data_IF_958964852344
#
_entry.id   IF_958964852344
#
_cell.length_a   1.000
_cell.length_b   1.000
_cell.length_c   1.000
_cell.angle_alpha   90.00
_cell.angle_beta   90.00
_cell.angle_gamma   90.00
#
_symmetry.space_group_name_H-M   'P 1'
#
loop_
_entity.id
_entity.type
_entity.pdbx_description
1 polymer ?
#
# COMPACT_ATOMS: atom_id res chain seq x y z
N UNK A 1 6.90 4.12 12.56
CA UNK A 1 6.02 5.49 12.91
C UNK A 1 7.58 6.62 13.41
N UNK A 2 8.17 7.62 12.79
CA UNK A 2 9.03 8.96 13.23
C UNK A 2 7.85 9.08 14.47
N UNK A 3 8.60 9.22 15.69
CA UNK A 3 8.31 10.02 16.69
C UNK A 3 9.01 11.31 16.83
N UNK A 4 8.11 12.05 16.74
CA UNK A 4 8.10 13.60 16.61
C UNK A 4 8.13 14.37 17.57
N UNK A 5 9.43 13.76 18.19
CA UNK A 5 9.97 14.83 19.91
C UNK A 5 10.39 15.63 19.46
N UNK A 6 9.06 17.04 20.72
CA UNK A 6 9.63 18.63 20.73
C UNK A 6 10.84 18.36 21.79
N UNK A 7 12.24 19.06 21.52
CA UNK A 7 13.06 18.99 22.48
C UNK A 7 12.76 21.42 22.64
N UNK A 8 12.23 21.49 23.77
CA UNK A 8 12.42 23.02 24.48
C UNK A 8 13.17 22.88 25.02
N UNK A 9 14.02 24.24 24.75
CA UNK A 9 15.27 24.58 25.71
C UNK A 9 15.48 26.06 25.97
N UNK A 10 16.27 26.45 26.91
CA UNK A 10 16.54 27.91 27.23
C UNK A 10 17.80 27.61 26.58
N UNK A 11 18.07 28.91 25.36
CA UNK A 11 19.18 28.68 24.46
C UNK A 11 20.39 29.56 25.48
N UNK A 12 21.07 28.28 25.90
CA UNK A 12 22.71 27.89 26.33
C UNK A 12 23.64 28.63 25.46
N UNK A 13 23.28 28.48 23.68
CA UNK A 13 24.42 28.30 22.97
C UNK A 13 23.96 29.75 22.40
N UNK A 14 25.49 30.70 22.42
CA UNK A 14 25.28 32.37 21.67
C UNK A 14 25.02 31.94 20.00
N UNK A 15 24.08 32.51 19.14
CA UNK A 15 23.79 32.73 18.21
C UNK A 15 23.61 31.37 17.47
N UNK A 16 22.16 30.67 17.55
CA UNK A 16 22.09 30.16 16.25
C UNK A 16 21.01 30.83 15.91
N UNK A 17 20.49 31.02 14.40
CA UNK A 17 19.79 31.93 13.77
C UNK A 17 18.21 30.62 13.53
N UNK A 18 17.21 31.23 13.91
CA UNK A 18 15.72 30.96 13.77
C UNK A 18 15.49 29.89 12.27
N UNK A 19 15.25 29.30 11.95
CA UNK A 19 15.00 28.58 10.81
C UNK A 19 13.82 29.34 10.42
N UNK A 20 12.70 30.24 10.88
CA UNK A 20 11.68 30.39 10.24
C UNK A 20 12.04 32.18 9.90
N UNK A 21 12.18 32.96 11.17
CA UNK A 21 12.45 34.07 10.28
C UNK A 21 13.78 35.24 10.58
N UNK A 22 14.93 33.39 10.63
CA UNK A 22 16.47 34.04 10.04
C UNK A 22 16.79 35.12 11.19
N UNK A 23 16.26 35.57 12.63
CA UNK A 23 16.82 36.27 13.57
C UNK A 23 17.23 35.24 14.37
N UNK A 24 18.15 35.97 15.22
CA UNK A 24 19.11 34.57 16.28
C UNK A 24 18.18 34.49 17.26
N UNK A 25 18.46 33.33 18.13
CA UNK A 25 17.48 32.56 19.22
C UNK A 25 18.79 33.26 20.21
N UNK A 26 18.47 34.16 21.01
CA UNK A 26 19.45 34.98 22.00
C UNK A 26 19.39 34.38 23.22
N UNK A 27 20.22 34.53 24.06
CA UNK A 27 20.42 33.47 25.84
C UNK A 27 19.10 33.72 26.53
N UNK A 28 18.24 34.10 25.85
CA UNK A 28 17.08 34.45 27.17
C UNK A 28 15.69 34.31 26.33
N UNK A 29 15.96 33.49 25.03
CA UNK A 29 15.02 33.19 24.12
C UNK A 29 14.45 31.51 24.10
N UNK A 30 13.62 31.33 24.18
CA UNK A 30 12.90 29.64 23.82
C UNK A 30 12.88 29.39 23.15
N UNK A 31 14.12 28.27 22.74
CA UNK A 31 14.02 27.43 21.32
C UNK A 31 13.77 26.47 21.53
N UNK A 32 12.97 26.08 20.08
CA UNK A 32 12.06 24.97 19.75
C UNK A 32 12.35 23.74 19.04
N UNK A 33 12.85 22.37 18.89
CA UNK A 33 13.60 22.08 17.62
C UNK A 33 12.69 20.62 17.63
N UNK A 34 12.95 19.75 16.44
CA UNK A 34 12.69 18.46 16.20
C UNK A 34 13.51 17.35 16.62
N UNK A 35 12.85 15.99 16.94
CA UNK A 35 13.90 15.28 17.44
C UNK A 35 14.68 15.72 19.23
N UNK A 36 15.27 14.43 19.45
CA UNK A 36 15.96 14.30 20.60
C UNK A 36 17.16 15.22 20.78
N UNK A 37 17.86 15.40 20.02
CA UNK A 37 19.02 16.25 19.48
C UNK A 37 18.84 17.11 18.34
N UNK A 38 18.24 18.00 18.53
CA UNK A 38 17.75 18.77 17.27
C UNK A 38 19.00 19.27 16.46
N UNK A 39 19.07 19.47 15.33
CA UNK A 39 19.73 20.05 14.73
C UNK A 39 19.91 21.71 14.08
N UNK A 40 18.35 21.67 14.15
CA UNK A 40 18.25 23.18 14.40
C UNK A 40 16.83 23.87 15.26
N UNK A 41 16.86 24.77 15.42
CA UNK A 41 15.63 25.43 16.36
C UNK A 41 14.88 26.69 15.89
N UNK A 42 14.04 27.06 16.27
CA UNK A 42 13.18 28.11 16.01
C UNK A 42 12.76 28.96 17.11
N UNK A 43 12.38 29.88 17.15
CA UNK A 43 11.60 30.52 18.64
C UNK A 43 10.61 29.77 18.37
N UNK A 44 10.08 29.67 20.21
CA UNK A 44 8.73 28.96 20.46
C UNK A 44 7.55 29.85 19.52
N UNK A 45 7.22 31.19 19.36
CA UNK A 45 6.42 31.76 18.37
C UNK A 45 6.57 31.72 17.01
N UNK A 46 7.71 31.20 16.10
CA UNK A 46 7.93 30.90 15.06
C UNK A 46 7.30 29.43 14.63
N UNK A 47 7.53 28.71 15.84
CA UNK A 47 6.86 27.00 15.72
C UNK A 47 5.66 26.92 15.48
N UNK A 48 5.62 26.24 13.95
CA UNK A 48 4.32 25.50 14.21
C UNK A 48 4.67 23.80 13.46
N UNK A 49 4.31 22.92 14.36
CA UNK A 49 4.14 21.69 14.44
C UNK A 49 3.59 21.35 13.20
N UNK A 50 4.59 20.56 12.17
CA UNK A 50 4.27 19.97 10.76
C UNK A 50 2.85 19.52 10.50
N UNK A 51 2.22 18.90 11.55
CA UNK A 51 0.85 17.87 12.09
C UNK A 51 0.24 18.66 13.19
N UNK A 52 -1.23 19.66 12.62
CA UNK A 52 -1.88 20.15 13.38
C UNK A 52 -2.83 19.00 14.22
N UNK A 53 -1.70 18.85 15.82
CA UNK A 53 -2.17 17.76 16.76
C UNK A 53 -2.13 18.48 18.26
N UNK A 54 -2.91 17.15 19.45
CA UNK A 54 -2.67 17.66 20.70
C UNK A 54 -1.28 17.53 20.69
N UNK A 55 -0.60 18.70 21.52
CA UNK A 55 1.14 17.94 22.01
C UNK A 55 0.89 17.64 22.94
N UNK A 56 1.06 16.50 23.32
CA UNK A 56 1.28 15.49 24.94
C UNK A 56 2.44 15.91 25.77
N UNK A 57 2.63 16.11 26.80
CA UNK A 57 3.45 15.93 28.08
C UNK A 57 4.70 15.22 27.62
N UNK A 58 4.04 13.95 27.00
CA UNK A 58 5.17 12.76 26.58
C UNK A 58 5.93 12.98 25.81
N UNK A 59 5.68 13.85 24.68
CA UNK A 59 6.46 14.08 23.58
C UNK A 59 7.17 15.15 23.48
N UNK A 60 7.19 15.92 24.65
CA UNK A 60 8.11 17.12 24.92
C UNK A 60 9.60 16.26 25.65
N UNK A 61 10.68 16.86 25.29
CA UNK A 61 11.89 17.12 26.24
C UNK A 61 12.19 18.34 26.84
N UNK A 62 12.21 18.61 27.66
CA UNK A 62 12.41 20.09 28.26
C UNK A 62 13.57 20.23 29.49
N UNK A 63 14.53 21.43 28.75
CA UNK A 63 15.73 21.75 29.33
C UNK A 63 15.58 23.58 30.17
N UNK A 64 14.30 23.46 29.89
CA UNK A 64 14.44 25.11 31.04
C UNK A 64 14.58 25.01 31.91
N UNK A 65 15.98 26.11 32.04
CA UNK A 65 16.64 26.15 33.54
C UNK A 65 15.61 27.17 34.28
N UNK A 66 14.86 28.41 33.48
CA UNK A 66 14.31 29.69 34.34
C UNK A 66 12.48 29.70 34.19
N UNK A 67 12.31 29.42 35.70
CA UNK A 67 10.60 29.34 35.51
C UNK A 67 9.85 30.20 34.93
N UNK A 68 10.45 31.92 34.47
CA UNK A 68 9.92 32.47 33.95
C UNK A 68 9.62 31.83 32.32
N UNK A 69 10.70 31.19 31.80
CA UNK A 69 10.25 30.02 30.56
C UNK A 69 9.11 29.33 30.49
N UNK A 70 9.49 28.54 31.86
CA UNK A 70 8.35 27.23 31.81
C UNK A 70 7.19 28.18 31.74
N UNK A 71 7.13 28.81 32.58
CA UNK A 71 5.56 29.77 32.64
C UNK A 71 5.26 30.11 30.87
N UNK A 72 6.37 30.43 30.45
CA UNK A 72 5.57 30.59 29.11
C UNK A 72 5.65 29.48 28.01
N UNK A 73 5.95 29.09 28.11
CA UNK A 73 5.99 27.86 27.57
C UNK A 73 4.85 26.92 27.85
N UNK A 74 4.57 26.79 28.86
CA UNK A 74 3.28 26.44 29.15
C UNK A 74 2.04 26.83 28.80
N UNK A 75 1.80 28.34 28.98
CA UNK A 75 0.76 29.50 28.63
C UNK A 75 0.62 28.74 27.29
N UNK A 76 1.66 29.08 25.66
CA UNK A 76 1.96 28.54 24.99
C UNK A 76 1.05 27.00 24.35
N UNK A 77 1.58 26.33 25.52
CA UNK A 77 1.12 24.80 24.94
C UNK A 77 -0.33 24.68 25.46
N UNK A 78 -0.52 25.33 26.27
CA UNK A 78 -2.23 25.62 26.73
C UNK A 78 -3.02 25.69 25.51
N UNK A 79 -2.45 27.01 25.09
CA UNK A 79 -2.90 27.77 23.63
C UNK A 79 -3.58 27.08 22.30
N UNK A 80 -2.04 26.37 22.10
CA UNK A 80 -2.00 25.28 21.33
C UNK A 80 -3.10 24.24 21.25
N UNK A 81 -2.87 23.97 22.27
CA UNK A 81 -4.14 22.26 22.62
C UNK A 81 -5.14 22.45 23.15
N UNK A 82 -5.69 24.27 23.10
CA UNK A 82 -6.99 24.25 23.38
C UNK A 82 -7.44 24.22 22.37
N UNK A 83 -7.34 24.76 20.91
CA UNK A 83 -7.69 24.16 20.07
C UNK A 83 -7.92 22.36 19.11
N UNK A 84 -7.84 21.62 20.30
CA UNK A 84 -7.95 20.11 19.97
C UNK A 84 -9.15 19.76 21.35
N UNK A 85 -9.33 20.49 22.32
CA UNK A 85 -10.68 20.12 23.24
C UNK A 85 -12.16 20.30 22.72
N UNK A 86 -13.04 19.37 23.32
CA UNK A 86 -12.89 18.16 24.05
C UNK A 86 -11.88 17.39 23.13
N UNK A 87 -10.75 16.61 23.77
CA UNK A 87 -10.10 15.79 23.04
C UNK A 87 -11.43 14.20 23.20
N UNK A 88 -11.47 13.78 21.95
CA UNK A 88 -12.35 12.69 21.42
C UNK A 88 -11.71 11.75 22.31
N UNK A 89 -12.40 11.23 23.92
CA UNK A 89 -11.41 10.65 24.74
C UNK A 89 -10.38 9.82 24.49
N UNK A 90 -9.48 10.57 24.60
CA UNK A 90 -8.27 9.76 24.13
C UNK A 90 -8.21 8.13 25.54
N UNK A 91 -8.20 7.03 25.09
CA UNK A 91 -7.86 6.15 26.06
C UNK A 91 -6.30 6.65 26.55
N UNK A 92 -6.82 7.30 28.11
CA UNK A 92 -5.87 7.08 29.01
C UNK A 92 -4.40 6.60 28.53
N UNK A 93 -3.41 7.01 27.85
CA UNK A 93 -2.15 6.26 27.76
C UNK A 93 -1.39 6.21 28.36
N UNK A 94 -1.91 5.21 29.77
CA UNK A 94 -1.02 5.20 30.44
C UNK A 94 0.23 4.90 30.54
N UNK A 95 1.48 5.51 30.86
CA UNK A 95 2.82 5.18 30.83
C UNK A 95 3.15 3.38 31.65
N UNK A 96 2.40 3.22 32.37
CA UNK A 96 2.40 1.87 32.76
C UNK A 96 1.46 0.93 31.99
N UNK A 97 0.56 1.60 31.22
CA UNK A 97 0.32 0.39 29.99
C UNK A 97 0.95 0.16 29.48
N UNK A 98 2.15 0.65 28.65
CA UNK A 98 3.22 0.28 28.00
C UNK A 98 3.93 -1.39 29.13
N UNK A 99 3.46 -1.34 30.49
CA UNK A 99 4.83 -2.01 31.18
C UNK A 99 3.33 -3.32 31.49
N UNK A 100 1.76 -2.86 31.19
CA UNK A 100 0.65 -3.08 32.18
C UNK A 100 0.01 -4.46 30.30
N UNK A 101 0.25 -3.80 29.55
CA UNK A 101 -0.08 -4.20 28.40
C UNK A 101 1.41 -5.43 27.82
N UNK A 102 2.73 -4.85 28.15
CA UNK A 102 3.47 -5.85 27.49
C UNK A 102 4.44 -6.84 28.99
N UNK A 103 4.17 -6.38 30.31
CA UNK A 103 3.66 -7.68 30.81
C UNK A 103 2.58 -9.27 30.88
N UNK A 104 3.40 -9.85 29.47
CA UNK A 104 2.37 -10.58 29.22
C UNK A 104 2.81 -12.12 30.43
N UNK A 105 2.52 -11.73 31.33
CA UNK A 105 2.71 -12.92 32.46
C UNK A 105 1.44 -13.64 32.29
N UNK A 106 2.14 -14.62 32.16
CA UNK A 106 1.60 -16.32 32.06
C UNK A 106 0.35 -16.75 33.13
N UNK A 107 0.50 -15.53 34.30
CA UNK A 107 -0.29 -15.72 35.38
C UNK A 107 -1.84 -15.21 35.94
N UNK A 108 -2.41 -14.00 34.30
CA UNK A 108 -3.45 -13.53 34.33
C UNK A 108 -4.96 -14.68 33.83
N UNK A 109 -5.55 -14.96 34.43
CA UNK A 109 -6.61 -15.71 34.31
C UNK A 109 -7.58 -15.46 33.25
N UNK A 110 -7.79 -16.31 32.37
CA UNK A 110 -8.50 -16.59 30.94
C UNK A 110 -9.42 -15.66 30.76
N UNK A 111 -9.62 -15.54 29.47
CA UNK A 111 -11.32 -14.16 29.19
C UNK A 111 -11.94 -14.77 29.75
N UNK A 112 -13.30 -14.56 30.13
CA UNK A 112 -14.56 -14.98 30.36
C UNK A 112 -15.36 -15.45 29.26
N UNK A 113 -14.82 -14.52 27.84
CA UNK A 113 -15.72 -14.84 26.53
C UNK A 113 -14.62 -15.55 25.48
N UNK A 114 -13.40 -16.30 26.55
CA UNK A 114 -12.65 -16.95 25.55
C UNK A 114 -13.35 -18.00 24.24
N UNK A 115 -13.79 -18.82 24.60
CA UNK A 115 -14.84 -19.44 23.69
C UNK A 115 -15.46 -18.45 22.21
N UNK A 116 -15.86 -17.74 22.87
CA UNK A 116 -16.43 -16.97 21.64
C UNK A 116 -15.48 -16.17 20.65
N UNK A 117 -14.06 -15.75 21.18
CA UNK A 117 -12.79 -15.21 20.94
C UNK A 117 -12.40 -16.75 19.92
N UNK A 118 -12.47 -17.65 20.34
CA UNK A 118 -11.18 -18.76 19.33
C UNK A 118 -12.50 -18.78 18.26
N UNK A 119 -14.23 -18.85 18.52
CA UNK A 119 -14.82 -19.09 17.42
C UNK A 119 -14.71 -17.86 16.01
N UNK A 120 -14.35 -16.61 16.65
CA UNK A 120 -14.29 -15.35 15.33
C UNK A 120 -12.83 -15.62 15.43
N UNK A 121 -11.61 -15.65 15.90
CA UNK A 121 -10.32 -16.15 15.34
C UNK A 121 -10.25 -17.09 14.37
N UNK A 122 -11.42 -18.06 14.17
CA UNK A 122 -10.97 -19.66 13.12
C UNK A 122 -11.07 -18.43 11.65
N UNK A 123 -12.05 -17.23 11.34
CA UNK A 123 -11.78 -16.86 10.18
C UNK A 123 -11.01 -15.85 9.78
N UNK A 124 -10.28 -15.63 10.83
CA UNK A 124 -8.81 -14.35 10.53
C UNK A 124 -7.98 -15.20 9.69
N UNK A 125 -7.39 -15.01 8.91
CA UNK A 125 -5.89 -15.31 8.48
C UNK A 125 -4.80 -15.50 9.51
N UNK A 126 -3.57 -15.97 8.85
CA UNK A 126 -2.24 -15.89 9.79
C UNK A 126 -1.74 -14.96 10.76
N UNK A 127 -1.57 -13.69 9.53
CA UNK A 127 -1.38 -12.45 9.42
C UNK A 127 -1.80 -11.66 10.58
N UNK A 128 -3.46 -11.46 10.15
CA UNK A 128 -4.15 -10.69 11.23
C UNK A 128 -4.19 -11.49 12.58
N UNK A 129 -4.12 -12.88 13.46
CA UNK A 129 -3.71 -13.63 14.01
C UNK A 129 -2.34 -13.36 14.81
N UNK A 130 -1.35 -13.42 13.86
CA UNK A 130 0.40 -13.09 14.71
C UNK A 130 0.55 -11.86 14.85
N UNK A 131 0.09 -10.78 14.08
CA UNK A 131 0.68 -9.50 13.64
C UNK A 131 -0.65 -8.75 14.72
N UNK A 132 -1.73 -8.47 13.78
CA UNK A 132 -2.52 -7.62 14.52
C UNK A 132 -3.52 -7.65 16.41
N UNK A 133 -4.22 -9.10 15.93
CA UNK A 133 -5.29 -9.25 17.24
C UNK A 133 -4.45 -9.76 18.51
N UNK A 134 -3.15 -9.84 18.46
CA UNK A 134 -1.84 -10.71 19.11
C UNK A 134 -1.98 -8.95 20.08
N UNK A 135 -1.87 -7.96 19.59
CA UNK A 135 -1.76 -6.27 20.11
C UNK A 135 -2.97 -5.80 20.45
N UNK A 136 -4.16 -6.36 20.25
CA UNK A 136 -5.61 -5.52 20.71
C UNK A 136 -5.40 -5.32 22.04
N UNK A 137 -5.45 -7.01 22.63
CA UNK A 137 -5.65 -6.67 24.44
C UNK A 137 -4.88 -8.19 24.55
N UNK A 138 -4.80 -8.56 26.35
CA UNK A 138 -4.70 -9.72 26.63
C UNK A 138 -5.48 -11.13 26.30
N UNK A 139 -7.08 -10.76 26.53
CA UNK A 139 -7.86 -11.56 26.19
C UNK A 139 -7.45 -12.35 24.53
N UNK A 140 -7.48 -11.57 23.54
CA UNK A 140 -6.95 -11.35 22.59
C UNK A 140 -5.13 -12.41 22.60
N UNK A 141 -4.24 -11.76 22.75
CA UNK A 141 -3.22 -12.75 23.25
C UNK A 141 -3.53 -14.11 23.32
N UNK A 142 -4.48 -14.41 25.16
CA UNK A 142 -4.43 -15.29 25.28
C UNK A 142 -5.23 -16.51 24.02
N UNK A 143 -5.85 -15.68 23.60
CA UNK A 143 -6.98 -16.64 22.69
C UNK A 143 -6.15 -17.16 21.44
N UNK A 144 -5.24 -16.29 21.10
CA UNK A 144 -4.75 -16.61 19.92
C UNK A 144 -3.36 -17.89 20.18
N UNK A 145 -3.41 -17.80 21.64
CA UNK A 145 -2.27 -19.34 21.93
C UNK A 145 -3.11 -20.34 22.52
N UNK A 146 -4.43 -20.30 22.18
CA UNK A 146 -5.23 -21.58 22.51
C UNK A 146 -4.84 -22.81 21.38
N UNK A 147 -4.49 -23.97 21.71
CA UNK A 147 -4.49 -24.92 20.73
C UNK A 147 -5.21 -25.64 20.11
N UNK A 148 -6.67 -25.00 20.43
CA UNK A 148 -8.02 -25.32 19.60
C UNK A 148 -8.36 -24.90 18.77
N UNK A 149 -7.75 -23.54 18.68
CA UNK A 149 -7.54 -22.28 17.36
C UNK A 149 -6.61 -22.98 16.38
N UNK A 150 -5.63 -23.52 16.84
CA UNK A 150 -4.60 -24.22 16.21
C UNK A 150 -4.87 -25.26 15.52
N UNK A 151 -5.44 -26.05 16.27
CA UNK A 151 -5.75 -27.79 15.83
C UNK A 151 -6.73 -27.16 14.50
N UNK A 152 -7.59 -26.21 14.66
CA UNK A 152 -9.04 -26.11 13.32
C UNK A 152 -7.84 -25.23 12.16
N UNK A 153 -7.01 -24.32 12.56
CA UNK A 153 -6.22 -23.93 11.49
C UNK A 153 -5.87 -24.63 10.44
N UNK A 154 -4.55 -25.62 11.72
CA UNK A 154 -4.18 -26.80 10.59
C UNK A 154 -5.13 -27.69 9.95
N UNK A 155 -6.01 -28.06 10.54
CA UNK A 155 -7.56 -28.85 9.18
C UNK A 155 -8.01 -28.13 8.75
N UNK A 156 -8.37 -26.66 8.77
CA UNK A 156 -8.72 -25.91 7.30
C UNK A 156 -7.56 -25.68 6.31
N UNK A 157 -6.30 -25.30 6.81
CA UNK A 157 -5.16 -24.88 5.95
C UNK A 157 -4.52 -25.76 5.35
N UNK A 158 -4.35 -27.15 5.84
CA UNK A 158 -3.66 -28.04 5.59
C UNK A 158 -4.11 -29.37 5.06
N UNK A 159 -5.67 -29.63 5.81
CA UNK A 159 -6.09 -30.70 5.78
C UNK A 159 -5.46 -31.69 6.76
N UNK A 160 -4.93 -31.51 7.72
CA UNK A 160 -3.75 -32.50 8.58
C UNK A 160 -5.03 -32.29 9.58
N UNK A 161 -4.75 -33.64 10.23
CA UNK A 161 -5.25 -33.68 11.95
C UNK A 161 -4.23 -33.78 12.57
N UNK A 162 -3.78 -32.78 13.39
CA UNK A 162 -2.40 -32.80 13.96
C UNK A 162 -2.81 -34.11 15.60
N UNK A 163 -1.50 -34.08 16.03
CA UNK A 163 -1.59 -34.80 16.84
C UNK A 163 -1.39 -33.76 17.96
N UNK A 164 -2.06 -34.36 19.51
CA UNK A 164 -2.54 -33.03 20.69
C UNK A 164 -1.30 -32.97 21.51
N UNK A 165 -0.44 -34.11 21.37
CA UNK A 165 0.85 -33.64 22.36
C UNK A 165 1.89 -33.03 21.63
N UNK A 166 1.56 -31.90 20.48
CA UNK A 166 2.78 -31.27 19.45
C UNK A 166 2.32 -29.62 20.34
N UNK A 167 3.30 -29.02 20.28
CA UNK A 167 2.89 -27.59 20.08
C UNK A 167 2.31 -27.17 18.69
N UNK A 168 0.77 -27.69 18.50
CA UNK A 168 0.21 -26.97 17.78
C UNK A 168 0.72 -25.87 16.90
N UNK A 169 0.72 -24.66 17.68
CA UNK A 169 1.50 -22.96 16.99
C UNK A 169 2.41 -23.49 16.39
N UNK A 170 3.35 -24.14 16.71
CA UNK A 170 5.08 -24.32 16.33
C UNK A 170 4.97 -24.77 14.94
N UNK A 171 3.97 -25.98 14.95
CA UNK A 171 3.34 -26.86 14.54
C UNK A 171 2.74 -26.45 12.64
N UNK A 172 1.75 -25.00 13.34
CA UNK A 172 1.06 -24.53 12.12
C UNK A 172 2.09 -23.40 10.97
N UNK A 173 3.08 -23.59 12.07
CA UNK A 173 4.40 -22.25 11.49
C UNK A 173 5.04 -23.13 10.43
N UNK A 174 5.56 -23.75 11.25
CA UNK A 174 6.16 -25.02 10.51
C UNK A 174 6.03 -25.38 9.02
N UNK A 175 4.44 -25.80 8.71
CA UNK A 175 3.93 -26.08 8.48
C UNK A 175 3.62 -24.81 7.01
N UNK A 176 3.02 -23.51 7.45
CA UNK A 176 2.96 -22.47 6.71
C UNK A 176 4.49 -22.53 6.08
N UNK A 177 5.63 -22.32 7.13
CA UNK A 177 6.62 -22.27 6.34
C UNK A 177 7.45 -23.02 4.92
N UNK A 178 6.57 -24.56 5.12
CA UNK A 178 7.39 -25.55 4.35
C UNK A 178 6.81 -26.06 3.36
N UNK A 179 5.20 -25.90 3.41
CA UNK A 179 4.43 -26.53 2.29
C UNK A 179 3.84 -25.42 1.36
N UNK A 180 4.09 -26.15 0.27
CA UNK A 180 3.49 -25.44 -0.49
C UNK A 180 1.86 -24.63 -0.83
N UNK A 181 1.70 -23.26 -0.96
CA UNK A 181 1.13 -22.67 -1.00
C UNK A 181 -0.55 -22.77 -1.67
N UNK A 182 0.29 -23.68 -2.36
CA UNK A 182 -1.59 -24.33 -3.62
C UNK A 182 -1.74 -25.24 -3.36
N UNK A 183 -0.51 -26.89 -3.24
CA UNK A 183 -1.16 -27.83 -3.13
C UNK A 183 -1.00 -28.69 -2.05
N UNK A 184 -0.62 -27.61 -0.64
CA UNK A 184 -0.45 -28.12 0.61
C UNK A 184 0.61 -29.10 0.90
N UNK A 185 1.39 -29.78 0.24
CA UNK A 185 2.51 -30.60 -0.02
C UNK A 185 3.43 -30.12 0.92
N UNK A 186 3.71 -31.12 2.11
CA UNK A 186 5.10 -30.14 2.60
C UNK A 186 7.16 -30.45 1.44
N UNK A 187 6.85 -29.93 1.60
CA UNK A 187 8.42 -29.92 0.37
C UNK A 187 9.52 -29.72 1.20
N UNK A 188 10.19 -30.88 0.54
CA UNK A 188 11.96 -31.26 1.15
C UNK A 188 12.48 -29.94 0.56
N UNK A 189 13.68 -29.92 1.64
CA UNK A 189 14.56 -28.95 1.40
C UNK A 189 15.21 -28.33 0.47
N UNK A 190 15.39 -28.69 -1.10
CA UNK A 190 15.66 -28.56 -2.20
C UNK A 190 14.52 -28.58 -3.74
N UNK A 191 13.01 -28.75 -3.34
CA UNK A 191 12.32 -29.27 -4.07
C UNK A 191 10.98 -27.76 -4.72
N UNK A 192 11.45 -26.65 -4.39
CA UNK A 192 10.73 -25.57 -3.37
C UNK A 192 11.39 -24.08 -4.39
N UNK A 193 10.28 -23.27 -4.43
CA UNK A 193 10.56 -21.57 -4.50
C UNK A 193 10.12 -21.07 -3.99
N UNK A 194 10.66 -19.95 -3.43
CA UNK A 194 9.95 -19.40 -2.25
C UNK A 194 9.36 -17.86 -3.21
N UNK A 195 7.97 -17.36 -3.13
CA UNK A 195 7.20 -16.64 -3.64
C UNK A 195 7.99 -15.60 -3.79
N UNK A 196 8.59 -14.21 -4.41
CA UNK A 196 9.35 -13.19 -4.09
C UNK A 196 8.27 -11.84 -3.36
N UNK A 197 7.01 -12.01 -3.82
CA UNK A 197 5.80 -11.40 -3.16
C UNK A 197 4.83 -12.07 -2.18
N UNK A 198 4.52 -13.14 -2.47
CA UNK A 198 3.44 -13.62 -1.19
C UNK A 198 4.35 -14.23 -0.09
N UNK A 199 6.21 -13.93 0.02
CA UNK A 199 6.96 -14.91 0.78
C UNK A 199 6.85 -16.00 1.50
N UNK A 200 5.88 -16.85 0.24
CA UNK A 200 5.48 -18.52 0.83
C UNK A 200 5.83 -19.21 -0.24
N UNK A 201 6.03 -20.72 0.21
CA UNK A 201 6.65 -21.47 -0.63
C UNK A 201 5.71 -22.04 -1.63
N UNK A 202 6.30 -22.38 -2.93
CA UNK A 202 5.65 -22.70 -4.44
C UNK A 202 6.93 -24.19 -4.37
N UNK A 203 6.03 -25.35 -4.86
CA UNK A 203 6.73 -26.28 -5.62
C UNK A 203 6.89 -25.87 -6.73
N UNK A 204 7.73 -26.50 -7.73
CA UNK A 204 8.30 -26.29 -9.02
C UNK A 204 6.66 -26.40 -9.79
N UNK A 205 5.77 -27.74 -9.62
CA UNK A 205 4.85 -27.67 -10.50
C UNK A 205 3.18 -26.61 -10.59
N UNK A 206 3.19 -26.16 -9.08
CA UNK A 206 2.37 -25.21 -8.74
C UNK A 206 3.39 -23.68 -9.30
N UNK A 207 4.23 -23.53 -9.07
CA UNK A 207 4.81 -21.99 -9.72
C UNK A 207 4.89 -21.94 -10.64
N UNK A 208 4.58 -23.24 -12.17
CA UNK A 208 3.99 -22.54 -13.34
C UNK A 208 2.86 -22.73 -13.54
N UNK A 209 2.13 -22.38 -12.14
CA UNK A 209 0.27 -21.49 -12.67
C UNK A 209 0.60 -20.27 -13.04
N UNK A 210 -0.20 -19.92 -14.13
CA UNK A 210 -0.22 -18.62 -14.63
C UNK A 210 -0.39 -17.37 -13.55
N UNK A 211 -1.40 -17.80 -12.09
CA UNK A 211 -1.80 -16.72 -11.21
C UNK A 211 -0.24 -16.38 -10.65
N UNK A 212 0.15 -17.00 -10.79
CA UNK A 212 2.17 -16.97 -9.90
C UNK A 212 3.25 -16.55 -11.08
N UNK A 213 3.10 -16.40 -12.54
CA UNK A 213 4.12 -15.42 -12.85
C UNK A 213 4.10 -14.15 -12.72
N UNK A 214 5.51 -14.30 -12.66
CA UNK A 214 5.84 -12.83 -13.17
C UNK A 214 5.81 -11.69 -14.50
N UNK A 215 5.82 -11.03 -14.36
CA UNK A 215 6.38 -9.48 -15.11
C UNK A 215 7.29 -8.65 -14.91
N UNK A 216 8.21 -8.42 -15.65
CA UNK A 216 9.01 -7.07 -14.95
C UNK A 216 8.47 -5.98 -15.35
N UNK A 217 9.22 -4.40 -14.96
CA UNK A 217 8.84 -3.21 -15.07
C UNK A 217 8.97 -2.82 -16.30
N UNK A 218 10.39 -3.28 -16.76
CA UNK A 218 11.16 -3.27 -17.88
C UNK A 218 10.42 -4.38 -19.27
N UNK A 219 9.98 -5.41 -18.91
CA UNK A 219 9.01 -6.30 -19.91
C UNK A 219 8.06 -5.67 -20.37
N UNK A 220 7.15 -5.27 -19.20
CA UNK A 220 6.00 -4.12 -19.26
C UNK A 220 6.32 -2.91 -20.42
N UNK A 221 7.11 -2.36 -20.59
CA UNK A 221 7.90 -0.89 -21.01
C UNK A 221 7.70 -1.76 -22.60
N UNK A 222 8.45 -2.81 -22.52
CA UNK A 222 9.14 -3.24 -23.88
C UNK A 222 7.75 -3.96 -25.01
N UNK A 223 7.02 -4.71 -24.10
CA UNK A 223 5.86 -5.21 -24.37
C UNK A 223 4.96 -4.48 -24.67
N UNK A 224 4.42 -3.43 -23.62
CA UNK A 224 3.20 -2.44 -24.40
C UNK A 224 3.55 -1.50 -24.60
N UNK A 225 4.76 -0.86 -24.49
CA UNK A 225 5.18 0.67 -24.84
C UNK A 225 4.76 1.70 -24.25
N UNK A 226 4.38 1.28 -22.63
CA UNK A 226 4.19 2.66 -21.58
C UNK A 226 4.75 2.36 -20.38
N UNK A 227 5.27 3.11 -19.53
CA UNK A 227 5.59 3.68 -18.60
C UNK A 227 4.73 2.59 -17.39
N UNK A 228 4.80 1.45 -16.58
CA UNK A 228 3.42 1.10 -15.93
C UNK A 228 3.62 2.11 -14.52
N UNK A 229 3.95 3.29 -14.17
CA UNK A 229 3.69 3.76 -13.27
C UNK A 229 2.56 4.60 -13.76
N UNK A 230 2.06 4.50 -14.98
CA UNK A 230 0.83 5.12 -14.67
C UNK A 230 -0.56 4.18 -14.48
N UNK A 231 -0.40 2.97 -14.57
CA UNK A 231 -0.92 2.20 -13.79
C UNK A 231 -0.86 2.14 -12.26
N UNK A 232 -0.35 2.86 -11.38
CA UNK A 232 -0.04 2.93 -10.18
C UNK A 232 -0.04 1.61 -9.51
N UNK A 233 0.70 0.62 -10.27
CA UNK A 233 0.77 -0.66 -9.35
C UNK A 233 2.20 -0.78 -8.19
N UNK A 234 2.30 -1.08 -7.50
CA UNK A 234 3.43 -1.54 -6.25
C UNK A 234 4.11 -2.61 -6.86
N UNK A 235 5.10 -2.35 -7.28
CA UNK A 235 6.16 -3.33 -7.75
C UNK A 235 7.38 -3.68 -6.68
N UNK A 236 7.62 -4.68 -6.61
CA UNK A 236 8.53 -5.24 -5.50
C UNK A 236 9.85 -6.01 -6.49
N UNK A 237 10.97 -5.59 -5.59
CA UNK A 237 12.57 -6.19 -5.94
C UNK A 237 12.69 -7.40 -5.97
N UNK A 238 12.95 -8.39 -6.85
CA UNK A 238 13.38 -9.39 -6.72
C UNK A 238 14.62 -9.78 -6.28
N UNK A 239 14.66 -10.77 -5.40
CA UNK A 239 15.77 -10.66 -4.77
C UNK A 239 16.59 -11.77 -5.69
N UNK A 240 16.47 -12.49 -6.73
CA UNK A 240 17.13 -12.91 -7.30
C UNK A 240 17.82 -12.13 -8.48
N UNK A 241 17.72 -11.67 -9.04
CA UNK A 241 18.08 -10.05 -10.50
C UNK A 241 17.73 -8.96 -10.64
N UNK A 242 17.31 -8.35 -9.12
CA UNK A 242 17.71 -7.28 -8.75
C UNK A 242 16.39 -6.02 -9.53
N UNK A 243 15.31 -7.16 -10.40
CA UNK A 243 14.32 -6.27 -11.22
C UNK A 243 12.72 -6.27 -10.29
N UNK A 244 12.90 -4.94 -10.96
CA UNK A 244 11.13 -4.74 -10.04
C UNK A 244 10.48 -5.47 -10.72
N UNK A 245 9.37 -6.36 -10.19
CA UNK A 245 8.39 -7.74 -10.23
C UNK A 245 7.25 -7.54 -10.02
N UNK A 246 5.88 -7.64 -10.83
CA UNK A 246 4.52 -7.80 -10.09
C UNK A 246 4.15 -9.01 -10.69
N UNK A 247 2.67 -9.77 -10.11
CA UNK A 247 2.37 -10.55 -10.72
C UNK A 247 1.08 -10.12 -11.92
N UNK A 248 1.58 -11.21 -13.11
CA UNK A 248 0.90 -11.10 -14.02
C UNK A 248 -0.42 -10.60 -14.16
N UNK A 249 -1.09 -11.59 -13.12
CA UNK A 249 -2.38 -11.28 -12.86
C UNK A 249 -3.17 -9.94 -12.66
N UNK A 250 -1.71 -9.56 -11.44
CA UNK A 250 -2.56 -8.07 -10.57
C UNK A 250 -2.16 -7.16 -12.08
N UNK A 251 -1.18 -7.31 -12.47
CA UNK A 251 -0.84 -6.15 -13.66
C UNK A 251 -1.23 -5.90 -15.07
N UNK A 252 -2.55 -7.65 -15.54
CA UNK A 252 -3.60 -7.67 -16.67
C UNK A 252 -5.00 -6.77 -15.79
N UNK A 253 -4.90 -7.11 -14.58
CA UNK A 253 -6.35 -6.54 -14.08
C UNK A 253 -6.27 -4.89 -13.94
N UNK A 254 -4.85 -4.26 -13.70
CA UNK A 254 -5.14 -2.79 -13.69
C UNK A 254 -4.63 -2.18 -15.52
N UNK A 255 -3.92 -3.15 -16.13
CA UNK A 255 -4.01 -2.76 -17.31
C UNK A 255 -5.58 -2.88 -17.80
N UNK A 256 -6.38 -3.36 -17.80
CA UNK A 256 -8.12 -3.75 -17.72
C UNK A 256 -8.56 -2.54 -17.59
N UNK A 257 -8.29 -2.19 -16.17
CA UNK A 257 -9.39 -1.13 -16.15
C UNK A 257 -8.30 0.61 -16.40
N UNK A 258 -7.25 0.39 -16.94
CA UNK A 258 -6.50 1.57 -17.36
C UNK A 258 -7.17 1.91 -19.08
N UNK A 259 -7.54 0.69 -19.54
CA UNK A 259 -7.87 0.62 -20.98
C UNK A 259 -9.29 0.97 -20.64
N UNK A 260 -10.37 0.30 -19.72
CA UNK A 260 -11.57 0.61 -19.38
C UNK A 260 -12.12 2.45 -19.74
N UNK A 261 -11.01 2.80 -18.81
CA UNK A 261 -10.94 4.28 -18.48
C UNK A 261 -10.63 4.81 -19.84
N UNK A 262 -9.47 4.76 -20.56
CA UNK A 262 -8.86 5.82 -21.60
C UNK A 262 -10.36 5.59 -22.65
N UNK A 263 -11.10 4.23 -22.69
CA UNK A 263 -12.10 4.49 -23.85
C UNK A 263 -13.28 5.12 -23.32
N UNK A 264 -13.63 5.28 -21.93
CA UNK A 264 -14.73 5.81 -21.61
C UNK A 264 -14.60 7.08 -21.82
N UNK A 265 -13.24 7.78 -21.29
CA UNK A 265 -12.59 8.60 -21.43
C UNK A 265 -12.80 9.61 -22.95
N UNK A 266 -12.45 8.55 -24.00
CA UNK A 266 -12.67 8.89 -24.91
C UNK A 266 -14.40 9.12 -25.67
N UNK A 267 -15.17 7.97 -25.39
CA UNK A 267 -16.21 7.83 -25.82
C UNK A 267 -17.63 9.39 -25.19
N UNK A 268 -16.76 10.04 -24.37
CA UNK A 268 -17.28 10.87 -23.57
C UNK A 268 -17.29 12.33 -24.14
N UNK A 269 -16.07 12.33 -24.64
CA UNK A 269 -15.43 13.53 -25.58
C UNK A 269 -16.54 13.46 -26.81
N UNK A 270 -16.57 11.93 -27.69
CA UNK A 270 -17.13 11.99 -28.79
C UNK A 270 -18.71 12.09 -28.83
N UNK A 271 -19.14 12.04 -27.61
CA UNK A 271 -20.58 12.40 -27.30
C UNK A 271 -20.76 13.72 -26.96
N UNK A 272 -19.74 14.62 -26.91
CA UNK A 272 -20.25 16.19 -27.07
C UNK A 272 -20.74 16.88 -28.05
N UNK A 273 -19.87 15.94 -29.18
CA UNK A 273 -20.18 16.63 -30.63
C UNK A 273 -20.90 15.42 -31.43
N UNK A 274 -21.23 14.10 -31.12
CA UNK A 274 -21.64 13.33 -31.90
C UNK A 274 -22.68 12.43 -31.08
N UNK A 275 -23.66 11.47 -32.08
CA UNK A 275 -24.92 10.86 -31.13
C UNK A 275 -24.13 9.27 -31.42
N UNK A 276 -24.65 8.42 -30.85
CA UNK A 276 -24.67 7.36 -31.14
C UNK A 276 -24.51 6.50 -32.47
N UNK A 277 -24.75 7.03 -33.50
CA UNK A 277 -24.89 6.93 -34.73
C UNK A 277 -23.43 7.35 -35.71
N UNK A 278 -22.30 8.02 -34.99
CA UNK A 278 -21.17 8.41 -35.57
C UNK A 278 -20.68 6.98 -35.85
N UNK A 279 -19.47 6.81 -37.21
CA UNK A 279 -19.27 5.55 -37.16
C UNK A 279 -17.75 5.53 -36.24
N UNK A 280 -17.27 6.60 -35.73
CA UNK A 280 -16.02 6.57 -34.75
C UNK A 280 -16.71 6.23 -33.46
N UNK A 281 -17.87 6.68 -33.04
CA UNK A 281 -18.59 6.24 -31.67
C UNK A 281 -18.75 4.71 -31.92
N UNK A 282 -19.27 4.04 -32.79
CA UNK A 282 -19.55 2.71 -33.25
C UNK A 282 -18.57 1.80 -32.98
N UNK A 283 -17.33 2.59 -33.29
CA UNK A 283 -16.05 1.81 -33.73
C UNK A 283 -15.27 1.64 -32.22
N UNK A 284 -15.28 3.00 -31.37
CA UNK A 284 -14.55 2.97 -29.92
C UNK A 284 -15.04 1.94 -29.29
N UNK A 285 -16.96 2.41 -29.44
CA UNK A 285 -17.94 0.95 -28.57
C UNK A 285 -17.42 -0.49 -29.02
N UNK A 286 -17.21 -0.81 -29.85
CA UNK A 286 -16.74 -2.41 -30.58
C UNK A 286 -15.07 -2.65 -29.89
N UNK A 287 -14.45 -1.78 -29.94
CA UNK A 287 -13.41 -2.02 -29.05
C UNK A 287 -13.12 -3.02 -27.73
N UNK A 288 -13.13 -4.15 -27.97
CA UNK A 288 -12.70 -5.25 -27.09
C UNK A 288 -11.39 -5.45 -26.85
N UNK A 289 -11.68 -4.09 -25.28
CA UNK A 289 -10.17 -3.95 -23.87
C UNK A 289 -9.72 -5.27 -23.71
N UNK A 290 -9.96 -6.14 -23.63
CA UNK A 290 -9.20 -7.58 -22.94
C UNK A 290 -8.71 -8.32 -24.32
N UNK A 291 -9.21 -8.52 -25.67
CA UNK A 291 -8.55 -8.73 -26.36
C UNK A 291 -7.35 -8.12 -27.28
N UNK A 292 -7.03 -6.61 -26.76
CA UNK A 292 -6.42 -6.06 -27.57
C UNK A 292 -4.58 -6.55 -27.84
N UNK A 293 -4.41 -7.70 -27.03
CA UNK A 293 -2.99 -8.44 -27.41
C UNK A 293 -3.66 -9.75 -27.77
N UNK A 294 -3.07 -10.32 -28.65
CA UNK A 294 -3.22 -11.81 -29.07
C UNK A 294 -2.14 -12.78 -28.27
N UNK A 295 -0.64 -12.29 -28.04
CA UNK A 295 0.49 -12.64 -27.54
C UNK A 295 1.47 -12.07 -28.31
N UNK A 296 2.71 -12.76 -27.22
CA UNK A 296 3.96 -12.65 -27.81
C UNK A 296 4.55 -13.43 -28.65
N UNK A 297 5.14 -12.55 -29.77
CA UNK A 297 5.84 -12.76 -30.79
C UNK A 297 7.23 -12.78 -30.77
N UNK A 298 8.22 -13.41 -31.20
CA UNK A 298 9.70 -13.26 -31.61
C UNK A 298 9.42 -12.53 -32.68
N UNK A 299 10.29 -11.24 -32.63
CA UNK A 299 10.19 -10.62 -34.24
C UNK A 299 11.66 -10.12 -34.46
N UNK A 300 12.71 -10.20 -35.23
CA UNK A 300 14.20 -9.48 -35.24
C UNK A 300 15.28 -9.65 -33.40
N UNK A 301 14.50 -11.03 -32.85
CA UNK A 301 15.32 -11.23 -31.33
C UNK A 301 14.68 -10.56 -30.88
N UNK A 302 13.74 -9.67 -31.02
CA UNK A 302 12.96 -8.80 -29.52
C UNK A 302 11.47 -9.74 -30.04
N UNK A 303 10.97 -9.53 -28.20
CA UNK A 303 10.23 -9.95 -27.67
C UNK A 303 9.10 -8.95 -27.89
N UNK A 304 7.73 -9.25 -28.72
CA UNK A 304 6.80 -7.49 -29.20
C UNK A 304 5.51 -8.04 -28.90
N UNK A 305 4.36 -8.00 -28.49
CA UNK A 305 3.45 -8.17 -28.42
C UNK A 305 2.81 -7.87 -29.74
N UNK A 306 1.86 -8.87 -30.67
CA UNK A 306 1.10 -9.25 -31.46
C UNK A 306 -0.02 -8.24 -31.22
N UNK A 307 -0.51 -7.19 -31.65
CA UNK A 307 -1.70 -6.70 -31.02
C UNK A 307 -2.84 -7.07 -32.33
N UNK A 308 -3.99 -7.40 -31.44
CA UNK A 308 -4.98 -7.92 -31.90
C UNK A 308 -6.00 -7.87 -33.43
N UNK A 309 -4.90 -6.54 -33.25
CA UNK A 309 -5.38 -5.83 -35.07
C UNK A 309 -5.38 -6.67 -36.06
N UNK A 310 -7.16 -6.81 -36.33
CA UNK A 310 -7.33 -7.41 -37.96
C UNK A 310 -6.52 -6.08 -39.11
N UNK A 311 -6.08 -6.79 -39.82
CA UNK A 311 -5.64 -6.07 -41.04
C UNK A 311 -6.22 -5.11 -42.35
N UNK A 312 -6.90 -4.29 -41.10
CA UNK A 312 -7.95 -3.50 -42.09
C UNK A 312 -8.36 -2.38 -41.73
N UNK A 313 -7.42 -1.26 -41.14
CA UNK A 313 -7.77 -0.06 -40.48
C UNK A 313 -6.68 0.66 -41.44
N UNK A 314 -6.93 0.94 -42.84
CA UNK A 314 -6.12 1.84 -43.64
C UNK A 314 -6.25 3.26 -42.87
N UNK A 315 -7.66 3.40 -42.16
CA UNK A 315 -7.52 4.71 -41.64
C UNK A 315 -6.40 5.26 -40.48
N UNK A 316 -5.77 6.26 -40.62
CA UNK A 316 -4.52 6.44 -39.30
C UNK A 316 -5.21 7.14 -38.35
N UNK A 317 -6.20 7.65 -38.54
CA UNK A 317 -6.83 8.19 -36.99
C UNK A 317 -7.19 7.47 -36.19
N UNK A 318 -8.21 6.21 -37.00
CA UNK A 318 -8.74 5.10 -35.76
C UNK A 318 -7.74 4.42 -35.32
N UNK A 319 -6.28 4.68 -36.04
CA UNK A 319 -5.35 3.93 -35.70
C UNK A 319 -4.35 4.60 -34.37
N UNK A 320 -4.59 5.60 -34.98
CA UNK A 320 -4.25 6.55 -33.30
C UNK A 320 -5.21 6.91 -31.84
N UNK A 321 -6.65 6.26 -32.17
CA UNK A 321 -7.30 6.01 -31.67
C UNK A 321 -7.19 4.64 -30.63
N UNK A 322 -7.16 3.73 -31.37
CA UNK A 322 -7.22 2.48 -30.79
C UNK A 322 -6.01 2.83 -30.14
N UNK A 323 -4.62 3.38 -30.40
CA UNK A 323 -3.26 3.47 -29.34
C UNK A 323 -3.95 4.22 -28.39
N UNK A 324 -4.51 5.09 -28.40
CA UNK A 324 -4.54 5.69 -27.01
C UNK A 324 -5.37 4.95 -26.14
N UNK A 325 -6.85 3.86 -26.62
CA UNK A 325 -6.95 2.83 -25.57
C UNK A 325 -6.37 2.26 -25.02
N UNK A 326 -5.41 1.60 -26.02
CA UNK A 326 -4.01 0.73 -25.55
C UNK A 326 -3.29 1.32 -24.40
N UNK A 327 -2.71 2.47 -25.02
CA UNK A 327 -1.63 3.06 -24.16
C UNK A 327 -1.53 4.68 -23.45
N UNK A 328 -2.81 5.03 -24.03
CA UNK A 328 -2.94 6.43 -23.28
C UNK A 328 -1.64 7.18 -24.09
N UNK A 329 -0.96 7.21 -24.57
CA UNK A 329 0.00 8.18 -25.70
C UNK A 329 -0.21 8.95 -26.60
N UNK A 330 -1.41 8.69 -27.64
CA UNK A 330 -1.74 9.27 -28.93
C UNK A 330 -2.02 10.21 -28.73
N UNK A 331 -1.99 11.59 -29.29
CA UNK A 331 -3.13 12.84 -29.17
C UNK A 331 -3.63 12.81 -30.13
N UNK A 332 -4.82 12.30 -29.58
CA UNK A 332 -6.26 12.51 -30.34
C UNK A 332 -6.92 14.09 -30.82
N UNK A 333 -6.85 14.46 -32.28
CA UNK A 333 -7.31 15.30 -32.95
C UNK A 333 -8.76 15.07 -33.13
N UNK A 334 -9.54 15.35 -32.08
CA UNK A 334 -10.94 15.53 -32.09
C UNK A 334 -12.02 16.30 -33.64
N UNK A 335 -11.03 17.37 -33.76
CA UNK A 335 -11.56 18.26 -34.54
C UNK A 335 -11.03 17.64 -36.08
N UNK A 336 -10.60 16.73 -35.95
CA UNK A 336 -10.01 16.25 -37.54
C UNK A 336 -10.75 14.89 -37.36
N UNK A 337 -11.28 14.19 -36.25
CA UNK A 337 -12.10 13.17 -36.34
C UNK A 337 -13.93 13.26 -36.43
N UNK A 338 -13.86 14.46 -36.23
CA UNK A 338 -15.20 15.46 -36.29
C UNK A 338 -15.66 15.50 -37.92
N UNK A 339 -14.20 16.11 -38.51
CA UNK A 339 -14.77 16.33 -39.83
C UNK A 339 -15.10 14.62 -40.58
N UNK A 340 -14.96 13.44 -40.56
CA UNK A 340 -15.16 12.44 -40.86
C UNK A 340 -16.93 11.96 -40.68
N UNK A 341 -17.13 12.46 -39.58
CA UNK A 341 -18.51 12.18 -39.18
C UNK A 341 -19.74 13.17 -39.83
N UNK A 342 -19.16 14.52 -40.28
CA UNK A 342 -20.56 15.54 -41.10
C UNK A 342 -20.04 15.35 -42.81
N UNK A 343 -19.12 14.93 -43.06
CA UNK A 343 -19.17 14.37 -44.67
C UNK A 343 -20.36 12.90 -45.42
N UNK A 344 -20.51 12.50 -44.26
CA UNK A 344 -21.39 11.04 -44.43
C UNK A 344 -23.01 10.96 -44.14
N UNK A 345 -23.33 12.68 -43.43
CA UNK A 345 -24.52 12.63 -43.18
C UNK A 345 -25.29 13.67 -44.07
N UNK A 346 -25.03 13.93 -45.48
CA UNK A 346 -25.22 14.84 -46.52
C UNK A 346 -25.50 13.83 -47.69
N UNK A 347 -25.76 12.63 -47.44
CA UNK A 347 -26.77 11.83 -48.52
C UNK A 347 -27.68 10.52 -47.83
N UNK A 348 -28.91 10.87 -47.76
CA UNK A 348 -29.47 10.39 -47.45
C UNK A 348 -31.38 11.13 -46.93
#
# INVERSE_FOLDING_TARGET
MLMNWITVQDSGFTNMPCKVCLTHISNKTIGVGLGVYPKHFTHLECFKPQVKKYIRNCDIYTSLKYDSSKSIFNEWLENWNSNFIPLDKPIEYNKNAKNLYCIKTIKTQPPKKRRVFIEIFKYFDIYDLLKNLSQVCKGFYHTAWESELWWFLITRDFKIIPNINENLRHYYLKLFTSACLECQKILKSNDFSRCPLIKRVLCFKCKTFPKYSFITKQEIKDFYGFDPKILKIHFELSCIRHSQIVYLSTFLNELYKFREKNKRDLLEKLYVGHNEHCEIVKFVEGIDIGKMDKGIVRKYGFKIIEISWSERLENKDYFKVFKYVRTGKSKISFKRLFRYCNHRAVVH
#
